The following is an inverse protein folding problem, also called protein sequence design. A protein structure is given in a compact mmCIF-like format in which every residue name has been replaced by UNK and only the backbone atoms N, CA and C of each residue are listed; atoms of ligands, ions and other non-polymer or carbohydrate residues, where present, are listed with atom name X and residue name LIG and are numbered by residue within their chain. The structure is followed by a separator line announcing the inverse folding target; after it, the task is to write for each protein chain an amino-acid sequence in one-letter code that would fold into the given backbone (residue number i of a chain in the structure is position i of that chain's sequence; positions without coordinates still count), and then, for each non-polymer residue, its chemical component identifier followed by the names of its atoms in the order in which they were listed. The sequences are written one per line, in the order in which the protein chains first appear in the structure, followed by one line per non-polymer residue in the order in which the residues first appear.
data_IF_536918969953
#
_entry.id   IF_536918969953
#
_cell.length_a   1.000
_cell.length_b   1.000
_cell.length_c   1.000
_cell.angle_alpha   90.00
_cell.angle_beta   90.00
_cell.angle_gamma   90.00
#
_symmetry.space_group_name_H-M   'P 1'
#
loop_
_entity.id
_entity.type
_entity.pdbx_description
1 polymer ?
#
# COMPACT_ATOMS: atom_id res chain seq x y z
N UNK A 1 23.24 -3.76 -2.74
CA UNK A 1 23.49 -4.63 -1.69
C UNK A 1 24.49 -5.85 -2.48
N UNK A 2 26.05 -5.68 -2.47
CA UNK A 2 26.36 -6.62 -3.27
C UNK A 2 26.82 -7.88 -2.52
N UNK A 3 27.14 -7.97 -1.45
CA UNK A 3 27.69 -9.53 -0.68
C UNK A 3 26.75 -9.52 0.43
N UNK A 4 26.17 -8.91 1.46
CA UNK A 4 24.96 -9.34 2.25
C UNK A 4 23.88 -9.32 1.40
N UNK A 5 22.77 -8.74 0.78
CA UNK A 5 21.86 -8.47 0.42
C UNK A 5 20.98 -7.96 1.05
N UNK A 6 21.20 -7.58 2.50
CA UNK A 6 20.69 -7.03 3.34
C UNK A 6 20.39 -5.60 3.31
N UNK A 7 20.23 -4.58 4.03
CA UNK A 7 20.06 -2.96 3.93
C UNK A 7 20.99 -2.61 5.08
N UNK A 8 22.09 -1.23 4.65
CA UNK A 8 22.29 -1.11 6.07
C UNK A 8 21.57 0.51 6.45
N UNK A 9 21.82 1.00 7.67
CA UNK A 9 20.81 2.24 7.75
C UNK A 9 21.69 3.71 7.66
N UNK A 10 22.56 3.90 7.36
CA UNK A 10 23.79 4.67 6.85
C UNK A 10 24.59 4.07 6.26
N UNK A 11 25.44 5.09 5.27
CA UNK A 11 26.62 4.96 4.56
C UNK A 11 27.39 4.63 5.65
N UNK A 12 28.58 3.27 5.27
CA UNK A 12 30.13 2.80 5.85
C UNK A 12 29.38 2.66 7.10
N UNK A 13 28.15 1.84 7.14
CA UNK A 13 27.56 0.78 9.00
C UNK A 13 27.56 -0.46 8.04
N UNK A 14 27.40 -1.24 8.91
CA UNK A 14 27.02 -3.07 8.71
C UNK A 14 25.43 -2.87 8.29
N UNK A 15 26.00 -4.29 7.58
CA UNK A 15 24.01 -4.67 7.52
C UNK A 15 23.26 -4.81 8.96
N UNK A 16 22.03 -4.53 8.84
CA UNK A 16 21.54 -4.78 9.80
C UNK A 16 19.54 -5.08 9.51
N UNK A 17 19.03 -6.82 9.65
CA UNK A 17 17.54 -7.02 9.77
C UNK A 17 16.61 -6.60 9.59
N UNK A 18 16.57 -5.09 10.47
CA UNK A 18 15.63 -4.27 11.09
C UNK A 18 15.38 -3.03 9.40
N UNK A 19 16.55 -3.17 8.50
CA UNK A 19 16.39 -2.22 7.78
C UNK A 19 15.91 -2.64 6.60
N UNK A 20 15.39 -3.84 6.52
CA UNK A 20 14.99 -4.96 5.44
C UNK A 20 13.43 -3.97 5.04
N UNK A 21 12.75 -3.21 6.49
CA UNK A 21 11.24 -2.48 6.17
C UNK A 21 11.76 -1.06 6.17
N UNK A 22 12.69 -0.64 6.94
CA UNK A 22 13.27 1.02 6.94
C UNK A 22 13.42 1.32 5.84
N UNK A 23 14.28 0.84 5.24
CA UNK A 23 15.06 1.08 4.13
C UNK A 23 14.23 0.71 2.82
N UNK A 24 14.17 -0.80 2.59
CA UNK A 24 13.07 -1.57 1.16
C UNK A 24 11.74 -0.93 1.47
N UNK A 25 11.09 -0.47 2.52
CA UNK A 25 9.56 0.07 2.60
C UNK A 25 10.13 1.52 1.75
N UNK A 26 10.95 2.09 1.48
CA UNK A 26 10.98 3.44 1.17
C UNK A 26 10.92 2.79 -0.99
N UNK A 27 11.10 2.03 -1.33
CA UNK A 27 11.43 1.93 -2.35
C UNK A 27 9.60 1.73 -2.72
N UNK A 28 8.42 0.82 -2.48
CA UNK A 28 7.49 1.36 -2.78
C UNK A 28 6.27 2.55 -2.66
N UNK A 29 6.95 3.35 -1.63
CA UNK A 29 6.53 4.82 -1.52
C UNK A 29 7.29 5.70 -2.71
N UNK A 30 8.29 5.69 -3.22
CA UNK A 30 9.25 6.38 -4.06
C UNK A 30 8.39 5.64 -5.41
N UNK A 31 8.60 4.38 -5.70
CA UNK A 31 7.41 4.07 -6.66
C UNK A 31 6.16 4.51 -6.91
N UNK A 32 5.02 4.93 -5.91
CA UNK A 32 4.12 5.77 -5.98
C UNK A 32 4.36 6.89 -6.37
N UNK A 33 4.98 7.75 -5.96
CA UNK A 33 5.33 9.02 -5.90
C UNK A 33 5.63 9.15 -7.22
N UNK A 34 6.67 8.93 -8.24
CA UNK A 34 7.24 8.95 -8.97
C UNK A 34 6.09 8.57 -10.12
N UNK A 35 5.39 7.69 -9.62
CA UNK A 35 4.23 6.54 -11.34
C UNK A 35 3.27 7.73 -11.06
N UNK A 36 2.99 8.99 -9.70
CA UNK A 36 2.05 9.76 -9.98
C UNK A 36 2.36 10.96 -10.89
N UNK A 37 3.97 11.34 -10.64
CA UNK A 37 4.25 12.42 -11.59
C UNK A 37 4.23 12.01 -13.12
N UNK A 38 4.16 10.42 -13.41
CA UNK A 38 4.13 10.49 -14.98
C UNK A 38 5.21 9.08 -15.27
N UNK A 39 5.95 9.17 -14.44
CA UNK A 39 7.42 8.20 -14.64
C UNK A 39 6.91 7.04 -15.76
N UNK A 40 7.72 7.34 -17.05
CA UNK A 40 7.86 6.17 -17.99
C UNK A 40 8.27 4.87 -17.59
N UNK A 41 9.38 5.09 -17.48
CA UNK A 41 10.81 3.98 -16.71
C UNK A 41 10.29 3.22 -16.02
N UNK A 42 9.34 3.33 -14.44
CA UNK A 42 9.29 2.41 -13.69
C UNK A 42 8.95 0.91 -14.37
N UNK A 43 9.73 0.31 -13.28
CA UNK A 43 9.23 -1.53 -13.79
C UNK A 43 7.99 -1.82 -12.80
N UNK A 44 7.33 -2.48 -13.78
CA UNK A 44 5.30 -2.98 -13.69
C UNK A 44 5.75 -4.29 -12.94
N UNK A 45 6.72 -4.66 -12.24
CA UNK A 45 6.61 -6.09 -11.55
C UNK A 45 7.54 -5.59 -10.58
N UNK A 46 8.63 -5.14 -10.27
CA UNK A 46 9.55 -5.27 -9.40
C UNK A 46 9.86 -3.97 -8.83
N UNK A 47 10.21 -3.75 -7.54
CA UNK A 47 10.52 -2.75 -6.86
C UNK A 47 12.40 -2.03 -7.34
N UNK A 48 12.42 -0.73 -7.14
CA UNK A 48 13.91 -0.48 -7.59
C UNK A 48 14.78 -0.92 -5.95
N UNK A 49 15.36 -2.41 -5.74
CA UNK A 49 15.80 -3.17 -4.87
C UNK A 49 15.97 -4.43 -5.50
N UNK A 50 17.23 -4.64 -5.05
CA UNK A 50 17.43 -6.74 -5.39
C UNK A 50 16.65 -7.17 -4.62
N UNK A 51 15.22 -7.45 -5.05
CA UNK A 51 14.04 -8.29 -3.80
C UNK A 51 14.63 -9.39 -3.88
N UNK A 52 14.82 -10.25 -4.55
CA UNK A 52 15.77 -11.74 -3.95
C UNK A 52 16.76 -12.21 -2.88
N UNK A 53 17.64 -10.87 -2.92
CA UNK A 53 18.64 -10.77 -2.38
C UNK A 53 18.64 -10.11 -0.48
N UNK A 54 17.50 -9.40 -0.66
CA UNK A 54 17.28 -9.49 0.40
C UNK A 54 16.33 -10.37 1.21
N UNK A 55 15.21 -11.31 0.35
CA UNK A 55 14.53 -12.24 0.57
C UNK A 55 15.93 -13.28 0.85
N UNK A 56 17.24 -13.76 0.49
CA UNK A 56 18.22 -14.71 0.92
C UNK A 56 19.15 -14.06 2.20
N UNK A 57 19.37 -12.95 2.56
CA UNK A 57 19.42 -12.12 3.37
C UNK A 57 18.68 -12.74 4.57
N UNK A 58 17.82 -12.03 4.51
CA UNK A 58 16.35 -12.70 5.96
C UNK A 58 15.99 -13.76 6.03
N UNK A 59 16.02 -14.87 5.12
CA UNK A 59 16.14 -16.54 5.36
C UNK A 59 17.22 -17.13 5.53
N UNK A 60 18.47 -16.77 5.25
CA UNK A 60 19.22 -17.31 5.54
C UNK A 60 20.08 -17.07 6.80
N UNK A 61 19.94 -15.19 6.89
CA UNK A 61 21.03 -14.71 8.37
C UNK A 61 20.41 -14.36 9.17
N UNK A 62 18.86 -13.75 9.08
CA UNK A 62 18.22 -13.59 10.01
C UNK A 62 17.15 -14.17 10.75
N UNK A 63 17.21 -15.62 10.84
CA UNK A 63 16.43 -16.57 11.66
C UNK A 63 17.00 -16.78 12.86
N UNK A 64 16.44 -17.14 14.19
CA UNK A 64 16.68 -17.85 15.28
C UNK A 64 16.37 -19.59 14.69
N UNK A 65 17.29 -20.63 15.05
CA UNK A 65 16.38 -21.99 15.15
C UNK A 65 15.73 -22.10 15.99
N UNK A 66 15.71 -21.55 17.11
CA UNK A 66 14.06 -21.75 18.04
C UNK A 66 13.39 -20.44 17.79
N UNK A 67 12.85 -19.79 16.92
CA UNK A 67 12.30 -19.03 16.71
C UNK A 67 12.22 -17.53 16.57
N UNK A 68 11.86 -16.69 16.10
CA UNK A 68 12.06 -15.13 15.98
C UNK A 68 13.07 -14.91 15.18
N UNK A 69 13.00 -13.21 14.47
CA UNK A 69 14.31 -12.81 13.55
C UNK A 69 15.12 -11.71 14.74
N UNK A 70 15.99 -11.72 13.61
CA UNK A 70 17.34 -10.89 15.08
C UNK A 70 18.20 -10.22 13.59
N UNK A 71 18.75 -9.44 14.10
CA UNK A 71 19.98 -8.34 13.67
C UNK A 71 20.52 -8.38 12.82
N UNK A 72 21.30 -9.73 12.87
CA UNK A 72 22.45 -10.78 12.19
C UNK A 72 23.09 -11.22 12.45
N UNK A 73 23.92 -12.41 11.92
CA UNK A 73 24.33 -13.34 12.72
C UNK A 73 25.19 -13.25 14.02
N UNK A 74 25.28 -14.24 14.76
CA UNK A 74 25.48 -13.88 16.17
C UNK A 74 24.60 -12.78 17.23
N UNK A 75 23.98 -11.94 16.85
CA UNK A 75 23.22 -11.50 17.83
C UNK A 75 21.63 -12.41 17.92
N UNK A 76 21.32 -11.59 19.55
CA UNK A 76 19.79 -12.63 19.90
C UNK A 76 19.17 -11.92 19.13
N UNK A 77 17.78 -12.78 19.29
CA UNK A 77 16.32 -12.82 18.62
C UNK A 77 16.08 -11.97 19.66
N UNK A 78 15.18 -11.24 19.05
CA UNK A 78 13.80 -9.98 19.97
C UNK A 78 12.82 -9.69 18.68
N UNK A 79 11.86 -9.34 19.49
CA UNK A 79 10.64 -9.24 19.00
C UNK A 79 10.61 -7.58 17.99
N UNK A 80 11.61 -6.89 18.06
CA UNK A 80 11.87 -5.45 17.31
C UNK A 80 11.83 -5.86 15.82
N UNK A 81 12.75 -6.94 15.59
CA UNK A 81 13.64 -7.17 14.48
C UNK A 81 12.88 -8.62 14.11
N UNK A 82 12.18 -9.26 15.08
CA UNK A 82 10.88 -10.64 14.02
C UNK A 82 10.03 -9.32 13.68
N UNK A 83 9.41 -8.56 14.40
CA UNK A 83 8.60 -7.72 13.06
C UNK A 83 9.01 -6.90 12.17
N UNK A 84 10.17 -6.49 11.90
CA UNK A 84 10.82 -5.69 10.96
C UNK A 84 11.71 -6.23 9.73
N UNK A 85 12.11 -7.28 10.15
CA UNK A 85 12.67 -8.71 9.49
C UNK A 85 11.45 -9.19 8.25
N UNK A 86 10.08 -9.37 8.98
CA UNK A 86 8.64 -10.30 8.49
C UNK A 86 7.98 -8.96 7.83
N UNK A 87 8.08 -7.54 7.96
CA UNK A 87 7.79 -6.58 7.75
C UNK A 87 8.61 -6.25 6.24
N UNK A 88 9.34 -6.16 6.30
CA UNK A 88 10.65 -6.50 5.08
C UNK A 88 10.73 -7.55 4.18
N UNK A 89 10.28 -8.73 4.60
CA UNK A 89 9.97 -9.59 3.34
C UNK A 89 8.98 -9.94 3.16
N UNK A 90 7.97 -9.11 3.31
CA UNK A 90 6.56 -9.13 2.91
C UNK A 90 6.84 -7.98 1.51
N UNK A 91 7.46 -6.80 2.00
CA UNK A 91 7.50 -5.86 0.84
C UNK A 91 9.10 -6.21 0.03
N UNK A 92 9.69 -7.19 0.11
CA UNK A 92 10.52 -8.18 -0.96
C UNK A 92 9.55 -9.21 -1.95
N UNK A 93 8.14 -9.75 -1.43
CA UNK A 93 7.43 -10.65 -2.27
C UNK A 93 7.07 -10.18 -2.78
N UNK A 94 5.78 -8.58 -2.43
CA UNK A 94 5.02 -8.52 -2.87
C UNK A 94 5.04 -6.87 -3.79
N UNK A 95 5.26 -6.78 -5.07
CA UNK A 95 4.67 -5.87 -5.82
C UNK A 95 3.58 -5.05 -6.11
N UNK A 96 3.05 -4.22 -5.84
CA UNK A 96 2.10 -3.48 -6.42
C UNK A 96 1.68 -2.26 -6.44
N UNK A 97 1.45 -1.94 -7.72
CA UNK A 97 0.90 -0.64 -8.36
C UNK A 97 -0.32 -0.89 -9.17
N UNK A 98 -1.01 0.31 -8.72
CA UNK A 98 -2.66 0.46 -9.33
C UNK A 98 -3.25 -1.10 -9.23
N UNK A 99 -3.33 -1.98 -10.52
CA UNK A 99 -4.07 -2.85 -11.09
C UNK A 99 -3.34 -3.56 -11.15
N UNK A 100 -1.62 -3.58 -11.37
CA UNK A 100 -0.45 -4.76 -11.27
C UNK A 100 0.08 -4.84 -10.22
N UNK A 101 -0.40 -6.40 -9.83
CA UNK A 101 0.34 -7.58 -8.98
C UNK A 101 1.43 -8.12 -9.61
N UNK A 102 2.55 -8.37 -8.92
CA UNK A 102 3.42 -9.65 -8.93
C UNK A 102 4.05 -9.87 -7.64
N UNK A 103 4.48 -11.07 -7.42
CA UNK A 103 4.79 -11.96 -6.06
C UNK A 103 6.14 -12.60 -6.53
N UNK A 104 7.10 -12.13 -5.68
CA UNK A 104 8.19 -13.51 -5.92
C UNK A 104 8.81 -13.93 -4.65
N UNK A 105 8.20 -15.32 -4.62
CA UNK A 105 8.78 -15.61 -3.36
C UNK A 105 9.84 -16.78 -3.45
N UNK A 106 10.93 -16.45 -2.75
CA UNK A 106 12.04 -17.19 -2.83
C UNK A 106 11.91 -18.63 -1.94
N UNK A 107 12.19 -19.36 -2.37
CA UNK A 107 11.94 -20.97 -1.62
C UNK A 107 10.71 -21.66 -1.88
N UNK A 108 10.05 -22.62 -0.65
CA UNK A 108 8.94 -22.71 -0.75
C UNK A 108 7.98 -21.73 -0.58
N UNK A 109 6.75 -22.22 -1.02
CA UNK A 109 5.43 -21.12 -1.04
C UNK A 109 5.18 -20.95 0.00
N UNK A 110 5.58 -21.63 1.46
CA UNK A 110 4.88 -21.06 2.89
C UNK A 110 6.06 -20.29 3.30
N UNK A 111 6.96 -19.81 2.22
CA UNK A 111 6.82 -18.77 2.94
C UNK A 111 6.74 -17.75 2.65
N UNK A 112 5.98 -17.21 2.01
CA UNK A 112 4.85 -16.62 1.85
C UNK A 112 4.00 -15.69 2.62
N UNK A 113 4.61 -14.46 3.06
CA UNK A 113 3.66 -13.47 3.89
C UNK A 113 2.37 -13.18 3.75
N UNK A 114 1.33 -12.40 4.44
CA UNK A 114 0.76 -11.57 3.79
C UNK A 114 1.18 -9.99 3.66
N UNK A 115 0.56 -9.42 2.79
CA UNK A 115 1.72 -8.16 2.39
C UNK A 115 1.06 -7.14 3.54
N UNK A 116 2.03 -5.94 3.59
CA UNK A 116 2.15 -4.93 4.57
C UNK A 116 1.79 -3.89 3.85
N UNK A 117 0.86 -2.49 4.09
CA UNK A 117 0.78 -1.58 3.89
C UNK A 117 2.23 -1.03 3.78
N UNK A 118 2.80 -0.36 2.39
CA UNK A 118 4.50 0.17 3.05
C UNK A 118 4.40 1.70 3.81
N UNK A 119 3.17 2.53 4.34
CA UNK A 119 2.97 3.74 5.18
C UNK A 119 3.34 3.40 6.98
N UNK A 120 1.99 2.22 6.54
CA UNK A 120 1.61 2.18 7.87
C UNK A 120 2.26 0.65 8.77
N UNK A 121 3.05 0.09 7.76
CA UNK A 121 3.30 -1.63 8.30
C UNK A 121 2.29 -2.16 9.09
N UNK A 122 0.99 -2.21 8.57
CA UNK A 122 -0.32 -3.31 8.66
C UNK A 122 -0.63 -3.66 7.31
N UNK A 123 -1.04 -4.87 7.59
CA UNK A 123 -1.96 -5.63 5.92
C UNK A 123 -2.71 -4.58 5.71
N UNK A 124 -2.66 -4.08 4.03
CA UNK A 124 -3.66 -3.15 3.37
C UNK A 124 -5.02 -3.21 3.86
N UNK A 125 -5.68 -4.67 4.39
CA UNK A 125 -7.35 -4.35 4.52
C UNK A 125 -7.73 -3.90 5.94
N UNK A 126 -6.41 -4.26 6.56
CA UNK A 126 -6.62 -3.24 7.92
C UNK A 126 -6.69 -1.63 7.74
N UNK A 127 -5.68 -1.17 6.70
CA UNK A 127 -5.60 0.32 6.90
C UNK A 127 -7.10 0.77 6.30
N UNK A 128 -7.49 -0.20 5.43
CA UNK A 128 -8.87 0.12 4.28
C UNK A 128 -9.94 0.01 5.30
N UNK A 129 -10.06 -0.65 6.35
CA UNK A 129 -11.08 -0.84 7.41
C UNK A 129 -10.75 -0.32 8.16
N UNK A 130 -9.66 0.56 8.94
CA UNK A 130 -9.71 1.49 9.91
C UNK A 130 -10.27 2.64 9.50
N UNK A 131 -9.45 3.09 8.08
CA UNK A 131 -10.21 4.32 7.34
C UNK A 131 -11.06 4.66 6.69
N UNK A 132 -12.20 3.19 6.37
CA UNK A 132 -13.37 3.27 6.43
C UNK A 132 -14.58 3.39 7.68
N UNK A 133 -13.70 3.16 9.13
CA UNK A 133 -14.44 3.06 10.19
C UNK A 133 -14.22 4.72 10.02
N UNK A 134 -13.00 5.31 10.40
CA UNK A 134 -12.77 6.31 10.96
C UNK A 134 -13.55 8.03 10.25
N UNK A 135 -13.39 7.42 8.86
CA UNK A 135 -14.04 8.31 8.08
C UNK A 135 -15.34 8.59 7.89
N UNK A 136 -16.14 7.58 8.78
CA UNK A 136 -17.70 8.38 8.93
C UNK A 136 -18.03 8.68 10.48
N UNK A 137 -16.92 9.21 11.15
CA UNK A 137 -17.12 9.93 12.35
C UNK A 137 -16.39 11.52 12.33
N UNK A 138 -17.09 12.51 12.60
CA UNK A 138 -16.54 14.25 12.44
C UNK A 138 -15.14 13.70 13.03
N UNK A 139 -14.08 14.52 12.56
CA UNK A 139 -12.91 15.33 13.40
C UNK A 139 -12.63 15.96 14.38
N UNK A 140 -12.28 15.48 15.30
CA UNK A 140 -12.92 15.87 17.12
C UNK A 140 -12.78 17.72 16.87
N UNK A 141 -13.23 18.65 16.93
CA UNK A 141 -12.87 19.94 17.01
C UNK A 141 -13.24 20.14 16.22
N UNK A 142 -13.65 19.64 14.61
CA UNK A 142 -13.88 20.45 13.74
C UNK A 142 -15.57 20.89 13.54
N UNK A 143 -15.77 22.72 13.75
CA UNK A 143 -17.02 23.15 13.11
C UNK A 143 -18.08 21.92 12.42
N UNK A 144 -19.38 21.73 12.83
CA UNK A 144 -19.87 21.05 11.96
C UNK A 144 -20.56 22.84 11.41
N UNK A 145 -20.19 22.56 9.67
CA UNK A 145 -20.94 23.61 9.18
C UNK A 145 -22.23 23.12 8.91
N UNK A 146 -22.95 24.17 9.15
CA UNK A 146 -24.69 23.38 9.17
C UNK A 146 -25.19 22.73 7.63
N UNK A 147 -25.67 21.62 8.16
CA UNK A 147 -26.29 21.07 6.54
C UNK A 147 -27.48 21.93 6.42
N UNK A 148 -27.50 22.95 5.51
CA UNK A 148 -28.87 23.14 5.36
C UNK A 148 -29.76 22.53 4.23
N UNK A 149 -30.59 22.00 5.68
CA UNK A 149 -31.56 21.84 4.91
C UNK A 149 -32.31 21.43 3.69
N UNK A 150 -32.28 20.00 3.36
CA UNK A 150 -33.51 19.19 2.25
C UNK A 150 -34.75 19.84 2.78
N UNK A 151 -35.67 20.82 2.58
CA UNK A 151 -36.68 21.85 2.54
C UNK A 151 -36.75 23.06 1.34
N UNK A 152 -37.05 22.80 0.88
CA UNK A 152 -38.30 23.30 -0.20
C UNK A 152 -38.83 22.60 -0.99
N UNK A 153 -39.91 22.64 -0.75
CA UNK A 153 -41.17 22.11 -1.20
C UNK A 153 -42.02 22.98 -2.82
N UNK A 154 -42.25 22.10 -3.55
CA UNK A 154 -43.39 22.17 -4.32
C UNK A 154 -43.72 23.73 -4.07
N UNK A 155 -43.52 24.29 -5.42
CA UNK A 155 -45.36 24.64 -5.98
C UNK A 155 -45.09 25.68 -7.48
N UNK A 156 -45.89 24.02 -7.98
CA UNK A 156 -46.59 24.26 -9.37
C UNK A 156 -48.08 25.64 -8.92
N UNK A 157 -47.94 26.52 -9.88
CA UNK A 157 -49.40 26.52 -10.84
C UNK A 157 -49.35 26.83 -11.94
N UNK A 158 -50.15 26.67 -12.68
CA UNK A 158 -51.12 27.97 -13.44
C UNK A 158 -50.18 27.99 -15.26
N UNK A 159 -50.47 26.87 -16.05
CA UNK A 159 -51.72 27.47 -17.05
C UNK A 159 -51.76 28.01 -18.43
N UNK A 160 -51.89 27.67 -19.01
CA UNK A 160 -52.30 27.96 -20.29
C UNK A 160 -51.20 28.99 -21.44
N UNK A 161 -50.78 28.33 -22.56
CA UNK A 161 -51.31 28.95 -23.77
C UNK A 161 -51.64 28.31 -24.91
N UNK A 162 -52.07 28.24 -25.37
CA UNK A 162 -53.17 27.00 -26.35
C UNK A 162 -52.28 27.24 -28.00
N UNK A 163 -52.87 26.63 -28.62
CA UNK A 163 -53.06 26.21 -30.10
C UNK A 163 -51.56 26.72 -31.18
N UNK A 164 -51.26 25.18 -32.05
CA UNK A 164 -52.07 25.41 -32.90
C UNK A 164 -51.65 23.92 -33.79
N UNK A 165 -52.44 22.87 -33.96
CA UNK A 165 -52.36 22.26 -35.11
C UNK A 165 -51.41 21.79 -36.11
N UNK A 166 -51.73 20.74 -36.83
CA UNK A 166 -51.20 19.78 -37.81
C UNK A 166 -50.01 19.58 -38.45
N UNK A 167 -49.39 17.92 -38.66
CA UNK A 167 -50.69 17.35 -39.62
C UNK A 167 -49.84 16.46 -40.38
N UNK A 168 -50.06 14.78 -39.97
CA UNK A 168 -49.95 14.05 -41.08
C UNK A 168 -48.50 13.72 -41.15
N UNK A 169 -48.04 12.22 -41.34
CA UNK A 169 -48.65 11.33 -41.41
C UNK A 169 -46.66 10.63 -43.00
N UNK A 170 -46.26 9.56 -42.26
CA UNK A 170 -46.31 8.50 -44.08
C UNK A 170 -44.70 9.07 -44.43
N UNK A 171 -43.94 7.73 -44.70
CA UNK A 171 -43.31 7.20 -45.26
C UNK A 171 -41.78 8.02 -45.84
N UNK A 172 -40.70 7.29 -45.63
CA UNK A 172 -39.86 5.83 -46.41
C UNK A 172 -38.75 5.43 -45.34
#
# INVERSE_FOLDING_TARGET
MRFEGGFQGRCNKLVDGCYSFWQAGLLPLLHRALFKEGESELSRQRWMFEQQALQEYILLCCQNPTGGLLDKPGKSRDFYHTCYCLSGLSIAQHFGNTDLHHEMILGMEENRLAPTHPVYNICPEKVARALQFFLRLPVPGGNKQPEASAEDRQSDPDADNDATASGSADQS
#
